data_IF_515735352941
#
_entry.id   IF_515735352941
#
_cell.length_a   1.000
_cell.length_b   1.000
_cell.length_c   1.000
_cell.angle_alpha   90.00
_cell.angle_beta   90.00
_cell.angle_gamma   90.00
#
_symmetry.space_group_name_H-M   'P 1'
#
loop_
_entity.id
_entity.type
_entity.pdbx_description
1 polymer ?
#
# COMPACT_ATOMS: atom_id res chain seq x y z
N UNK A 1 17.67 26.06 -15.26
CA UNK A 1 17.01 25.48 -13.80
C UNK A 1 16.73 24.08 -14.28
N UNK A 2 17.25 23.71 -12.67
CA UNK A 2 17.30 22.18 -12.41
C UNK A 2 15.99 21.86 -12.46
N UNK A 3 15.58 20.61 -13.54
CA UNK A 3 14.35 20.19 -13.55
C UNK A 3 13.90 19.48 -12.33
N UNK A 4 12.51 20.01 -12.13
CA UNK A 4 12.03 19.63 -10.44
C UNK A 4 11.87 18.70 -10.71
N UNK A 5 12.37 17.66 -9.90
CA UNK A 5 12.00 16.01 -9.60
C UNK A 5 10.55 16.17 -9.16
N UNK A 6 9.64 14.97 -10.17
CA UNK A 6 8.41 15.01 -9.86
C UNK A 6 8.14 13.66 -9.01
N UNK A 7 7.89 14.05 -7.71
CA UNK A 7 7.69 13.16 -6.40
C UNK A 7 6.56 13.03 -5.98
N UNK A 8 5.95 11.58 -6.40
CA UNK A 8 4.34 11.23 -6.11
C UNK A 8 4.39 11.05 -4.65
N UNK A 9 3.68 11.32 -3.19
CA UNK A 9 3.34 10.65 -1.80
C UNK A 9 1.90 9.54 -1.95
N UNK A 10 2.43 8.36 -1.31
CA UNK A 10 1.35 7.52 -1.22
C UNK A 10 1.05 6.71 0.14
N UNK A 11 0.42 5.55 0.28
CA UNK A 11 0.13 5.13 1.42
C UNK A 11 -0.63 3.64 0.58
N UNK A 12 0.05 3.10 1.79
CA UNK A 12 -0.82 1.10 2.03
C UNK A 12 -0.95 1.34 3.01
N UNK A 13 -1.70 0.41 3.93
CA UNK A 13 -2.05 -0.07 5.16
C UNK A 13 -2.49 -1.88 5.13
N UNK A 14 -2.18 -2.28 5.95
CA UNK A 14 -2.45 -3.61 6.08
C UNK A 14 -3.14 -3.12 7.25
N UNK A 15 -4.64 -4.02 7.47
CA UNK A 15 -5.31 -4.02 8.76
C UNK A 15 -5.17 -5.39 8.75
N UNK A 16 -5.18 -5.90 9.82
CA UNK A 16 -5.13 -7.24 10.63
C UNK A 16 -6.72 -7.59 11.83
N UNK A 17 -7.47 -8.60 11.37
CA UNK A 17 -8.18 -8.49 12.36
C UNK A 17 -7.81 -9.89 13.21
N UNK A 18 -7.41 -9.51 14.46
CA UNK A 18 -6.59 -10.44 15.50
C UNK A 18 -7.52 -11.79 15.72
N UNK A 19 -8.96 -11.51 16.12
CA UNK A 19 -9.80 -12.51 16.40
C UNK A 19 -9.97 -13.51 14.80
N UNK A 20 -9.69 -13.05 13.40
CA UNK A 20 -9.65 -14.65 12.77
C UNK A 20 -8.33 -14.77 12.23
N UNK A 21 -7.21 -13.45 12.86
CA UNK A 21 -6.02 -13.64 11.64
C UNK A 21 -6.33 -13.18 10.37
N UNK A 22 -6.90 -12.48 9.78
CA UNK A 22 -7.51 -12.30 8.56
C UNK A 22 -7.13 -10.81 7.95
N UNK A 23 -6.25 -10.62 7.16
CA UNK A 23 -5.94 -8.91 6.29
C UNK A 23 -7.10 -8.62 5.76
N UNK A 24 -7.31 -7.16 5.64
CA UNK A 24 -8.14 -6.66 4.29
C UNK A 24 -7.89 -6.41 2.91
N UNK A 25 -8.19 -6.86 2.23
CA UNK A 25 -7.72 -6.24 0.79
C UNK A 25 -8.67 -6.10 0.37
N UNK A 26 -8.45 -5.09 -0.88
CA UNK A 26 -9.28 -4.52 -1.84
C UNK A 26 -9.24 -5.32 -3.39
N UNK A 27 -9.89 -5.45 -3.98
CA UNK A 27 -9.63 -6.19 -5.58
C UNK A 27 -9.81 -4.98 -6.35
N UNK A 28 -9.04 -4.65 -7.09
CA UNK A 28 -8.80 -3.51 -7.82
C UNK A 28 -9.47 -3.67 -9.20
N UNK A 29 -10.34 -2.95 -9.88
CA UNK A 29 -11.21 -3.19 -11.15
C UNK A 29 -10.75 -2.18 -12.43
N UNK A 30 -10.55 -0.81 -12.54
CA UNK A 30 -10.65 -0.17 -13.22
C UNK A 30 -8.45 -0.03 -13.29
N UNK A 31 -8.14 0.11 -12.36
CA UNK A 31 -6.32 0.14 -12.96
C UNK A 31 -5.55 -0.50 -11.82
N UNK A 32 -4.33 -1.05 -12.62
CA UNK A 32 -3.81 -1.97 -11.36
C UNK A 32 -4.99 -3.29 -11.10
N UNK A 33 -5.01 -3.82 -11.64
CA UNK A 33 -6.51 -4.90 -11.53
C UNK A 33 -5.70 -6.13 -10.24
N UNK A 34 -6.73 -6.73 -9.45
CA UNK A 34 -6.01 -7.77 -8.70
C UNK A 34 -6.03 -7.02 -7.10
N UNK A 35 -5.76 -8.02 -5.97
CA UNK A 35 -5.91 -7.92 -5.05
C UNK A 35 -4.81 -6.75 -4.43
N UNK A 36 -5.00 -5.91 -3.86
CA UNK A 36 -3.78 -5.39 -2.85
C UNK A 36 -4.48 -4.36 -1.60
N UNK A 37 -3.25 -4.07 -0.70
CA UNK A 37 -3.78 -3.66 0.55
C UNK A 37 -4.72 -2.00 0.43
N UNK A 38 -5.66 -1.67 0.91
CA UNK A 38 -5.80 -0.21 0.98
C UNK A 38 -5.05 0.73 0.89
N UNK A 39 -4.99 1.39 0.05
CA UNK A 39 -4.40 3.01 0.35
C UNK A 39 -4.60 4.18 -1.23
N UNK A 40 -3.59 5.13 -0.92
CA UNK A 40 -3.76 6.14 -2.10
C UNK A 40 -3.14 7.56 -1.67
N UNK A 41 -3.10 8.34 -2.29
CA UNK A 41 -2.19 9.87 -2.25
C UNK A 41 -2.62 10.46 -1.44
N UNK A 42 -1.27 11.33 -1.01
CA UNK A 42 -1.20 11.94 0.10
C UNK A 42 -1.62 13.32 -0.70
N UNK A 43 -2.72 14.56 0.46
CA UNK A 43 -2.88 15.58 -0.13
C UNK A 43 -2.31 16.37 0.63
N UNK A 44 -2.47 17.34 -0.28
CA UNK A 44 -1.53 18.64 0.60
C UNK A 44 -1.95 19.10 1.93
N UNK A 45 -1.46 19.82 3.16
CA UNK A 45 -2.06 19.83 4.00
C UNK A 45 -2.26 18.83 4.95
N UNK A 46 -2.26 17.58 4.86
CA UNK A 46 -2.52 16.46 5.52
C UNK A 46 -1.17 15.58 5.74
N UNK A 47 -1.06 14.88 6.76
CA UNK A 47 0.26 14.16 7.42
C UNK A 47 0.03 12.89 6.94
N UNK A 48 0.85 11.82 6.77
CA UNK A 48 1.10 10.65 6.15
C UNK A 48 -0.04 10.31 6.72
N UNK A 49 0.46 9.53 7.96
CA UNK A 49 -0.63 9.10 8.86
C UNK A 49 -2.29 9.13 8.64
N UNK A 50 -2.93 10.58 8.89
CA UNK A 50 -4.09 10.89 8.25
C UNK A 50 -4.53 10.87 6.82
N UNK A 51 -3.26 10.56 5.88
CA UNK A 51 -3.75 10.75 5.08
C UNK A 51 -4.13 8.86 4.39
N UNK A 52 -3.50 8.22 5.51
CA UNK A 52 -3.62 6.77 5.67
C UNK A 52 -5.09 6.44 5.95
N UNK A 53 -5.62 6.90 7.03
CA UNK A 53 -6.38 6.88 7.76
C UNK A 53 -8.05 7.41 6.67
N UNK A 54 -7.38 8.46 6.01
CA UNK A 54 -8.82 8.83 5.36
C UNK A 54 -8.96 8.14 3.88
N UNK A 55 -7.74 7.84 3.19
CA UNK A 55 -7.73 6.45 2.10
C UNK A 55 -8.62 5.44 2.56
N UNK A 56 -8.37 4.81 3.65
CA UNK A 56 -8.91 3.77 4.17
C UNK A 56 -10.35 3.85 4.62
N UNK A 57 -10.75 4.91 4.85
CA UNK A 57 -11.99 5.02 5.23
C UNK A 57 -12.96 5.79 3.99
N UNK A 58 -12.85 5.97 2.92
CA UNK A 58 -12.98 5.98 1.62
C UNK A 58 -13.15 4.94 0.93
N UNK A 59 -12.04 3.88 1.13
CA UNK A 59 -11.87 3.02 0.29
C UNK A 59 -12.82 1.94 0.91
N UNK A 60 -13.24 1.30 2.47
CA UNK A 60 -13.30 0.49 2.75
C UNK A 60 -14.76 0.45 4.15
N UNK A 61 -14.58 1.66 3.81
CA UNK A 61 -15.56 2.81 5.40
C UNK A 61 -15.11 2.16 6.65
N UNK A 62 -13.90 1.72 6.63
CA UNK A 62 -13.71 1.50 8.44
C UNK A 62 -12.57 3.00 9.21
N UNK A 63 -13.07 2.80 9.86
CA UNK A 63 -12.23 3.63 11.00
C UNK A 63 -11.17 3.15 11.64
N UNK A 64 -9.72 3.33 11.27
CA UNK A 64 -8.25 2.86 11.92
C UNK A 64 -7.50 3.83 12.71
N UNK A 65 -7.12 3.16 13.42
CA UNK A 65 -6.50 3.93 14.25
C UNK A 65 -4.91 2.91 15.00
N UNK A 66 -3.83 3.64 16.06
CA UNK A 66 -3.14 3.51 16.09
C UNK A 66 -2.07 2.62 15.04
N UNK A 67 -1.78 3.21 14.18
CA UNK A 67 -0.92 2.86 12.97
C UNK A 67 0.39 2.86 13.17
N UNK A 68 0.99 2.08 12.89
CA UNK A 68 2.25 1.28 13.45
C UNK A 68 3.23 1.84 11.79
N UNK A 69 4.32 1.95 11.75
CA UNK A 69 4.79 2.42 10.55
C UNK A 69 5.64 0.87 10.13
N UNK A 70 5.62 0.29 9.05
CA UNK A 70 6.47 -0.89 8.39
C UNK A 70 7.42 -0.39 7.36
N UNK A 71 7.78 0.90 7.32
CA UNK A 71 8.78 1.65 6.71
C UNK A 71 8.17 2.26 4.98
N UNK A 72 8.97 2.72 3.90
CA UNK A 72 8.87 2.94 2.81
C UNK A 72 9.30 2.28 1.59
N UNK A 73 8.46 2.18 0.74
CA UNK A 73 8.85 1.96 -0.86
C UNK A 73 9.43 2.72 -1.74
N UNK A 74 10.48 3.31 -2.18
CA UNK A 74 11.02 4.07 -2.94
C UNK A 74 11.42 3.46 -4.09
N UNK A 75 10.13 3.89 -5.22
CA UNK A 75 10.29 3.26 -6.77
C UNK A 75 10.77 4.64 -7.27
N UNK A 76 12.21 4.85 -7.61
CA UNK A 76 13.34 5.74 -8.20
C UNK A 76 13.42 5.49 -9.81
N UNK A 77 12.90 5.96 -10.91
CA UNK A 77 13.11 6.13 -11.89
C UNK A 77 14.57 6.28 -12.26
N UNK A 78 15.39 5.75 -13.24
CA UNK A 78 16.81 5.75 -12.79
C UNK A 78 17.12 6.82 -14.39
N UNK A 79 15.95 7.03 -15.15
CA UNK A 79 16.52 8.00 -16.58
C UNK A 79 15.75 9.40 -16.24
N UNK A 80 15.13 9.44 -15.88
CA UNK A 80 13.74 10.52 -15.59
C UNK A 80 13.69 11.48 -14.55
N UNK A 81 14.32 10.19 -13.58
CA UNK A 81 14.44 11.22 -11.48
C UNK A 81 12.98 11.09 -10.99
N UNK A 82 12.16 10.71 -11.71
CA UNK A 82 10.60 10.84 -10.88
C UNK A 82 10.89 9.58 -10.05
N UNK A 83 10.05 9.65 -8.63
CA UNK A 83 9.97 9.43 -7.60
C UNK A 83 8.46 8.71 -6.96
N UNK A 84 8.30 7.41 -6.97
CA UNK A 84 7.12 7.10 -5.90
C UNK A 84 7.57 6.76 -5.10
N UNK A 85 6.88 6.91 -3.78
CA UNK A 85 7.03 6.81 -2.24
C UNK A 85 5.77 6.15 -1.94
N UNK A 86 5.83 4.97 -1.07
CA UNK A 86 4.67 4.50 -0.55
C UNK A 86 5.29 4.39 1.21
N UNK A 87 4.60 5.27 1.76
CA UNK A 87 4.27 4.75 2.79
C UNK A 87 3.61 3.66 3.68
N UNK A 88 4.42 2.70 4.56
CA UNK A 88 3.73 1.50 4.57
C UNK A 88 3.42 1.66 6.52
N UNK A 89 1.78 1.31 6.68
CA UNK A 89 1.28 1.09 7.52
C UNK A 89 0.72 -0.35 8.25
N UNK A 90 0.59 -0.43 9.10
CA UNK A 90 -0.27 -1.65 9.88
C UNK A 90 -1.21 -1.50 11.04
N UNK A 91 -2.18 -2.23 10.99
CA UNK A 91 -2.82 -1.30 12.30
C UNK A 91 -3.85 -2.62 12.55
N UNK A 92 -4.30 -3.20 13.76
CA UNK A 92 -5.30 -4.55 13.75
C UNK A 92 -6.22 -3.39 15.04
N UNK A 93 -6.51 -2.25 15.19
CA UNK A 93 -7.29 -1.66 15.55
C UNK A 93 -8.50 -0.45 14.44
N UNK A 94 -9.39 -1.16 14.79
CA UNK A 94 -10.29 -0.64 13.73
C UNK A 94 -11.83 -0.69 14.02
N UNK A 95 -12.97 0.03 13.93
CA UNK A 95 -13.92 0.13 14.40
C UNK A 95 -14.61 0.67 12.71
N UNK A 96 -16.20 0.56 12.90
CA UNK A 96 -17.23 0.48 11.73
C UNK A 96 -17.53 -0.56 10.94
N UNK A 97 -18.73 -0.33 9.78
CA UNK A 97 -19.03 -1.64 9.33
C UNK A 97 -18.11 -1.25 7.72
N UNK A 98 -17.82 -2.79 7.35
CA UNK A 98 -16.96 -2.87 6.20
C UNK A 98 -17.93 -2.42 4.86
N UNK A 99 -17.47 -1.61 4.03
CA UNK A 99 -18.15 -1.66 2.74
C UNK A 99 -18.06 -2.96 2.11
N UNK A 100 -19.19 -3.39 1.03
CA UNK A 100 -19.26 -4.54 0.42
C UNK A 100 -18.27 -4.22 -1.24
N UNK A 101 -18.44 -3.10 -1.55
CA UNK A 101 -17.72 -2.34 -2.31
C UNK A 101 -17.73 -1.10 -2.74
N UNK A 102 -16.85 -0.39 -3.28
CA UNK A 102 -16.57 1.08 -3.98
C UNK A 102 -16.68 0.90 -5.61
N UNK A 103 -16.74 2.63 -6.04
CA UNK A 103 -16.32 2.28 -6.92
C UNK A 103 -15.06 1.71 -7.98
N UNK A 104 -14.56 1.74 -6.56
CA UNK A 104 -12.62 0.88 -7.11
C UNK A 104 -12.69 -0.48 -7.38
N UNK A 105 -13.80 -1.35 -6.58
CA UNK A 105 -13.69 -2.56 -6.80
C UNK A 105 -14.61 -3.16 -5.01
N UNK A 106 -14.31 -4.24 -4.77
CA UNK A 106 -14.66 -5.50 -3.67
C UNK A 106 -14.16 -5.13 -2.55
N UNK A 107 -14.13 -4.70 -1.36
CA UNK A 107 -13.22 -4.88 -0.06
C UNK A 107 -13.51 -6.36 0.82
N UNK A 108 -12.29 -6.99 1.01
CA UNK A 108 -13.01 -8.55 1.96
C UNK A 108 -11.54 -9.01 3.07
N UNK A 109 -11.79 -9.39 3.74
CA UNK A 109 -11.19 -10.17 4.62
C UNK A 109 -10.62 -11.61 3.89
N UNK A 110 -9.39 -11.81 4.05
CA UNK A 110 -8.74 -12.65 3.45
C UNK A 110 -7.65 -13.74 4.14
N UNK A 111 -7.35 -14.61 4.52
CA UNK A 111 -6.15 -14.94 4.88
C UNK A 111 -4.90 -14.82 4.49
N UNK A 112 -4.46 -14.10 5.16
CA UNK A 112 -3.09 -14.01 4.54
C UNK A 112 -2.11 -15.27 3.73
N UNK A 113 -2.16 -16.58 3.90
CA UNK A 113 -1.79 -17.71 3.37
C UNK A 113 -2.07 -17.57 1.78
N UNK A 114 -3.29 -17.31 2.40
CA UNK A 114 -4.01 -17.51 0.74
C UNK A 114 -3.45 -16.45 -0.15
N UNK A 115 -3.18 -15.28 -0.12
CA UNK A 115 -2.76 -14.27 -1.28
C UNK A 115 -1.98 -14.85 -2.28
N UNK A 116 -0.83 -15.50 -1.83
CA UNK A 116 0.21 -16.12 -2.90
C UNK A 116 -0.63 -17.46 -3.85
N UNK A 117 -2.23 -17.23 -3.47
CA UNK A 117 -2.96 -18.38 -4.74
C UNK A 117 -3.98 -17.31 -5.54
N UNK A 118 -3.64 -15.98 -5.16
CA UNK A 118 -4.60 -14.62 -5.63
C UNK A 118 -4.06 -14.41 -7.08
N UNK A 119 -4.70 -13.86 -7.93
CA UNK A 119 -4.29 -12.71 -8.75
C UNK A 119 -3.67 -11.49 -8.10
N UNK A 120 -2.45 -11.09 -7.78
CA UNK A 120 -2.45 -9.78 -7.14
C UNK A 120 -2.18 -8.36 -7.73
N UNK A 121 -2.09 -7.22 -7.53
CA UNK A 121 -2.10 -6.23 -8.02
C UNK A 121 -0.19 -6.20 -8.59
N UNK A 122 -0.36 -5.68 -9.86
CA UNK A 122 1.44 -5.92 -10.15
C UNK A 122 2.28 -4.88 -8.94
N UNK A 123 2.99 -5.93 -8.76
CA UNK A 123 3.95 -5.10 -7.66
C UNK A 123 3.82 -5.50 -5.95
N UNK A 124 2.38 -5.75 -5.81
CA UNK A 124 2.12 -6.23 -4.74
C UNK A 124 2.73 -7.13 -3.66
N UNK A 125 3.26 -8.11 -4.81
CA UNK A 125 3.96 -8.81 -3.94
C UNK A 125 4.91 -8.51 -3.26
N UNK A 126 5.97 -7.52 -3.98
CA UNK A 126 7.03 -6.84 -3.82
C UNK A 126 6.91 -5.77 -2.24
N UNK A 127 5.66 -5.68 -1.99
CA UNK A 127 5.47 -5.07 -0.50
C UNK A 127 5.37 -6.15 0.66
N UNK A 128 4.55 -7.10 0.50
CA UNK A 128 4.20 -8.15 1.45
C UNK A 128 5.34 -8.30 2.35
N UNK A 129 6.89 -8.12 1.79
CA UNK A 129 8.27 -8.49 3.37
C UNK A 129 8.30 -7.39 3.86
N UNK A 130 7.94 -5.85 3.44
CA UNK A 130 7.76 -4.78 4.00
C UNK A 130 6.38 -5.15 5.10
N UNK A 131 5.64 -5.48 4.96
CA UNK A 131 4.75 -5.73 5.91
C UNK A 131 4.63 -6.91 7.16
N UNK A 132 5.30 -7.95 6.20
CA UNK A 132 5.77 -9.31 7.47
C UNK A 132 6.59 -9.09 7.96
N UNK A 133 8.09 -8.65 7.57
CA UNK A 133 9.38 -8.77 8.10
C UNK A 133 9.59 -6.88 9.01
N UNK A 134 9.47 -7.36 10.41
CA UNK A 134 9.96 -5.76 10.85
C UNK A 134 11.66 -5.56 10.95
N UNK A 135 12.07 -6.43 10.48
CA UNK A 135 13.68 -5.85 10.00
C UNK A 135 13.85 -5.12 8.96
N UNK A 136 13.09 -4.47 8.07
CA UNK A 136 13.20 -3.88 6.94
C UNK A 136 12.61 -2.61 7.14
N UNK A 137 13.22 -1.33 7.37
CA UNK A 137 12.85 -0.26 7.02
C UNK A 137 12.58 0.84 5.62
N UNK A 138 12.93 -0.07 4.71
CA UNK A 138 13.03 0.65 3.68
C UNK A 138 13.16 -0.65 1.83
N UNK A 139 12.35 -0.51 1.20
CA UNK A 139 12.90 -1.30 0.14
C UNK A 139 12.91 -0.06 -0.89
N UNK A 140 13.69 -0.75 -1.91
CA UNK A 140 14.64 0.59 -2.64
C UNK A 140 14.30 -0.22 -4.09
N UNK A 141 13.83 0.54 -5.03
CA UNK A 141 13.50 -0.09 -6.62
C UNK A 141 14.21 1.12 -7.83
N UNK A 142 15.02 0.52 -8.16
CA UNK A 142 15.11 1.38 -9.16
C UNK A 142 15.08 0.64 -10.74
N UNK A 143 14.35 1.37 -11.40
CA UNK A 143 13.68 0.98 -13.00
C UNK A 143 13.57 1.72 -13.61
N UNK A 144 13.25 1.32 -15.02
CA UNK A 144 13.03 2.22 -16.14
C UNK A 144 12.27 1.61 -17.19
N UNK A 145 11.91 1.45 -18.36
CA UNK A 145 11.31 0.34 -19.00
C UNK A 145 11.70 -0.44 -20.00
N UNK A 146 13.12 -0.39 -19.94
CA UNK A 146 13.76 -1.25 -20.53
C UNK A 146 14.62 -2.53 -19.98
N UNK A 147 14.45 -2.39 -18.61
CA UNK A 147 15.66 -3.08 -17.72
C UNK A 147 14.97 -3.37 -16.60
N UNK A 148 15.06 -5.33 -16.18
CA UNK A 148 14.57 -5.96 -14.98
C UNK A 148 14.24 -4.63 -13.75
N UNK A 149 13.13 -4.59 -13.00
CA UNK A 149 13.25 -3.75 -12.02
C UNK A 149 13.96 -4.44 -10.74
N UNK A 150 15.16 -3.78 -10.20
CA UNK A 150 15.95 -4.24 -9.11
C UNK A 150 15.26 -3.82 -7.66
N UNK A 151 14.69 -4.34 -7.05
CA UNK A 151 14.24 -4.10 -5.50
C UNK A 151 15.23 -4.55 -4.66
N UNK A 152 15.53 -3.57 -3.83
CA UNK A 152 16.26 -3.99 -2.19
C UNK A 152 15.85 -3.76 -0.95
N UNK A 153 15.57 -4.72 -0.07
CA UNK A 153 15.10 -4.45 0.97
C UNK A 153 16.31 -4.22 2.26
N UNK A 154 16.18 -3.01 3.01
CA UNK A 154 17.47 -2.62 3.89
C UNK A 154 16.70 -2.53 5.25
#
# INVERSE_FOLDING_TARGET
>A
MPQKDKIELTNMVMIEDKATCKVLVQERIKSWCGLTFPGGHVEEGESFVDSAIREVKEETGLDIFNLKSCGVIHWAHNKTFERYIVFLYRTSDFSGDLLDATDEGRVFWIDPDELKNQKLSENFDRYLPMFFNEDFSEAYASWNEDEPQIITYK
#
